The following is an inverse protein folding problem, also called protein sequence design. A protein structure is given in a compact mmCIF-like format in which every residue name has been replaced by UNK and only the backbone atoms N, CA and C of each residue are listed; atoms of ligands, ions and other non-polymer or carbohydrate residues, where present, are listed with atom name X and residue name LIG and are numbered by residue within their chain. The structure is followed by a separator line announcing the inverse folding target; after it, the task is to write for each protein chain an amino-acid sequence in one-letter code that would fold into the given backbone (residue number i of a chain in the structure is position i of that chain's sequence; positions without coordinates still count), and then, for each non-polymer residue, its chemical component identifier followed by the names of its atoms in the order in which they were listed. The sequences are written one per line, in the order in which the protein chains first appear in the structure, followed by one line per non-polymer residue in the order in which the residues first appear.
data_IF_403866545805
#
_entry.id   IF_403866545805
#
_cell.length_a   1.000
_cell.length_b   1.000
_cell.length_c   1.000
_cell.angle_alpha   90.00
_cell.angle_beta   90.00
_cell.angle_gamma   90.00
#
_symmetry.space_group_name_H-M   'P 1'
#
loop_
_entity.id
_entity.type
_entity.pdbx_description
1 polymer ?
2 water ?
#
# COMPACT_ATOMS: atom_id res chain seq x y z
N UNK A 25 -6.89 -0.50 5.33
CA UNK A 25 -5.61 0.18 5.47
C UNK A 25 -5.18 0.80 4.13
N UNK A 26 -4.72 2.05 4.19
CA UNK A 26 -4.22 2.78 3.03
C UNK A 26 -2.74 3.02 3.19
N UNK A 27 -1.97 2.67 2.17
CA UNK A 27 -0.53 2.84 2.18
C UNK A 27 -0.15 3.83 1.09
N UNK A 28 0.91 4.58 1.31
CA UNK A 28 1.29 5.65 0.40
C UNK A 28 2.76 5.56 0.01
N UNK A 29 3.09 6.11 -1.15
CA UNK A 29 4.45 6.12 -1.67
C UNK A 29 4.62 7.33 -2.56
N UNK A 30 5.88 7.64 -2.88
CA UNK A 30 6.20 8.61 -3.90
C UNK A 30 6.75 9.93 -3.39
N UNK A 31 6.88 10.11 -2.09
CA UNK A 31 7.40 11.37 -1.57
C UNK A 31 8.87 11.56 -1.90
N UNK A 32 9.27 12.83 -1.98
CA UNK A 32 10.64 13.18 -2.34
C UNK A 32 10.81 14.67 -2.14
N UNK A 33 12.07 15.11 -2.20
CA UNK A 33 12.41 16.52 -2.31
C UNK A 33 12.77 16.81 -3.76
N UNK A 34 12.18 17.88 -4.32
CA UNK A 34 12.42 18.24 -5.71
C UNK A 34 12.54 19.75 -5.83
N UNK A 35 13.12 20.18 -6.95
CA UNK A 35 13.24 21.61 -7.24
C UNK A 35 11.92 22.16 -7.79
N UNK A 36 11.70 23.45 -7.55
CA UNK A 36 10.54 24.15 -8.10
C UNK A 36 10.48 23.95 -9.60
N UNK A 37 9.25 23.78 -10.11
CA UNK A 37 9.02 23.43 -11.49
C UNK A 37 8.99 21.95 -11.78
N UNK A 38 9.41 21.12 -10.84
CA UNK A 38 9.51 19.68 -11.05
C UNK A 38 8.18 18.95 -10.88
N UNK A 39 8.27 17.63 -10.92
CA UNK A 39 7.09 16.77 -10.89
C UNK A 39 7.33 15.60 -9.95
N UNK A 40 6.26 15.17 -9.30
CA UNK A 40 6.25 13.97 -8.48
C UNK A 40 4.92 13.26 -8.72
N UNK A 41 4.87 11.98 -8.38
CA UNK A 41 3.62 11.23 -8.43
C UNK A 41 3.48 10.47 -7.12
N UNK A 42 2.41 10.74 -6.39
CA UNK A 42 2.12 10.04 -5.16
C UNK A 42 1.15 8.91 -5.45
N UNK A 43 1.30 7.81 -4.73
CA UNK A 43 0.41 6.66 -4.85
C UNK A 43 -0.34 6.46 -3.54
N UNK A 44 -1.64 6.19 -3.65
CA UNK A 44 -2.48 5.77 -2.55
C UNK A 44 -2.97 4.36 -2.88
N UNK A 45 -2.49 3.37 -2.13
CA UNK A 45 -2.76 1.96 -2.44
C UNK A 45 -3.59 1.39 -1.30
N UNK A 46 -4.78 0.90 -1.63
CA UNK A 46 -5.76 0.52 -0.62
C UNK A 46 -5.91 -0.98 -0.43
N UNK A 47 -5.74 -1.42 0.81
CA UNK A 47 -6.13 -2.77 1.21
C UNK A 47 -7.63 -2.73 1.55
N UNK A 48 -8.42 -2.56 0.49
CA UNK A 48 -9.87 -2.36 0.57
C UNK A 48 -10.49 -2.95 -0.68
N UNK A 49 -11.79 -3.24 -0.59
CA UNK A 49 -12.56 -3.59 -1.79
C UNK A 49 -12.88 -2.33 -2.57
N UNK A 50 -12.43 -2.26 -3.82
CA UNK A 50 -12.71 -1.08 -4.64
C UNK A 50 -14.21 -0.84 -4.76
N UNK A 51 -15.01 -1.92 -4.81
CA UNK A 51 -16.44 -1.72 -4.95
C UNK A 51 -17.05 -1.05 -3.74
N UNK A 52 -16.34 -1.02 -2.62
CA UNK A 52 -16.86 -0.30 -1.45
C UNK A 52 -16.64 1.19 -1.50
N UNK A 53 -15.78 1.68 -2.39
CA UNK A 53 -15.26 3.03 -2.31
C UNK A 53 -16.19 3.97 -3.06
N UNK A 54 -16.67 5.01 -2.36
CA UNK A 54 -17.41 6.06 -3.06
C UNK A 54 -16.48 7.08 -3.72
N UNK A 55 -15.40 7.46 -3.02
CA UNK A 55 -14.46 8.45 -3.55
C UNK A 55 -13.16 8.38 -2.76
N UNK A 56 -12.07 8.74 -3.43
CA UNK A 56 -10.75 8.88 -2.81
C UNK A 56 -10.29 10.31 -2.97
N UNK A 57 -9.68 10.86 -1.93
CA UNK A 57 -9.24 12.24 -2.00
C UNK A 57 -7.84 12.37 -1.42
N UNK A 58 -7.19 13.46 -1.84
CA UNK A 58 -5.90 13.85 -1.30
C UNK A 58 -6.04 15.17 -0.55
N UNK A 59 -5.36 15.22 0.59
CA UNK A 59 -5.24 16.39 1.45
C UNK A 59 -3.76 16.64 1.73
N UNK A 60 -3.46 17.82 2.23
CA UNK A 60 -2.10 18.08 2.67
C UNK A 60 -2.14 18.95 3.91
N UNK A 61 -1.08 18.86 4.70
CA UNK A 61 -0.98 19.69 5.89
C UNK A 61 0.48 20.06 6.10
N UNK A 62 0.74 21.34 6.15
CA UNK A 62 2.06 21.91 6.38
C UNK A 62 2.17 22.38 7.82
N UNK A 63 3.34 22.26 8.43
CA UNK A 63 3.48 22.68 9.83
C UNK A 63 3.05 24.13 10.02
N UNK A 64 2.36 24.38 11.12
CA UNK A 64 1.81 25.69 11.42
C UNK A 64 0.52 26.01 10.70
N UNK A 65 0.01 25.11 9.87
CA UNK A 65 -1.20 25.37 9.10
C UNK A 65 -2.20 24.24 9.29
N UNK A 66 -3.49 24.57 9.10
CA UNK A 66 -4.54 23.57 9.06
C UNK A 66 -4.45 22.74 7.78
N UNK A 67 -5.04 21.54 7.84
CA UNK A 67 -5.19 20.69 6.67
C UNK A 67 -5.80 21.48 5.52
N UNK A 68 -5.41 21.12 4.28
CA UNK A 68 -6.00 21.66 3.05
C UNK A 68 -6.51 20.51 2.19
N UNK A 69 -7.65 20.74 1.55
CA UNK A 69 -8.11 19.85 0.50
C UNK A 69 -7.23 20.03 -0.74
N UNK A 70 -6.95 18.93 -1.44
CA UNK A 70 -6.13 19.01 -2.65
C UNK A 70 -6.93 18.50 -3.85
N UNK A 71 -7.42 17.26 -3.79
CA UNK A 71 -8.11 16.69 -4.96
C UNK A 71 -8.99 15.52 -4.56
N UNK A 72 -9.94 15.21 -5.44
CA UNK A 72 -10.97 14.22 -5.15
C UNK A 72 -11.32 13.50 -6.44
N UNK A 73 -11.54 12.18 -6.37
CA UNK A 73 -11.98 11.42 -7.53
C UNK A 73 -13.07 10.45 -7.09
N UNK A 74 -14.20 10.50 -7.77
CA UNK A 74 -15.33 9.64 -7.48
C UNK A 74 -15.15 8.28 -8.14
N UNK A 75 -15.84 7.30 -7.58
CA UNK A 75 -16.08 5.99 -8.16
C UNK A 75 -16.30 6.06 -9.68
N UNK A 76 -17.08 7.03 -10.13
CA UNK A 76 -17.45 7.10 -11.55
C UNK A 76 -16.48 7.91 -12.39
N UNK A 77 -15.39 8.42 -11.80
CA UNK A 77 -14.35 9.10 -12.54
C UNK A 77 -14.40 10.62 -12.48
N UNK A 78 -15.47 11.21 -11.96
CA UNK A 78 -15.52 12.65 -11.76
C UNK A 78 -14.42 13.11 -10.83
N UNK A 79 -13.80 14.24 -11.17
CA UNK A 79 -12.71 14.78 -10.37
C UNK A 79 -13.03 16.21 -9.93
N UNK A 80 -12.38 16.61 -8.85
CA UNK A 80 -12.49 17.96 -8.32
C UNK A 80 -11.14 18.33 -7.75
N UNK A 81 -10.83 19.63 -7.79
CA UNK A 81 -9.52 20.14 -7.38
C UNK A 81 -9.68 21.39 -6.53
N UNK A 82 -8.81 21.54 -5.54
CA UNK A 82 -8.70 22.82 -4.87
C UNK A 82 -8.22 23.90 -5.83
N UNK A 83 -8.62 25.13 -5.56
CA UNK A 83 -8.19 26.24 -6.41
C UNK A 83 -6.67 26.31 -6.54
N UNK A 84 -5.95 25.91 -5.48
CA UNK A 84 -4.50 26.00 -5.48
C UNK A 84 -3.85 25.10 -6.51
N UNK A 85 -4.52 24.02 -6.92
CA UNK A 85 -3.90 23.04 -7.81
C UNK A 85 -4.72 22.78 -9.07
N UNK A 86 -5.86 23.44 -9.24
CA UNK A 86 -6.70 23.23 -10.41
C UNK A 86 -5.93 23.48 -11.70
N UNK A 87 -5.95 22.50 -12.60
CA UNK A 87 -5.24 22.60 -13.86
C UNK A 87 -3.75 22.35 -13.76
N UNK A 88 -3.23 22.14 -12.55
CA UNK A 88 -1.81 21.96 -12.29
C UNK A 88 -1.46 20.55 -11.84
N UNK A 89 -2.22 20.01 -10.89
CA UNK A 89 -2.14 18.61 -10.51
C UNK A 89 -3.24 17.84 -11.21
N UNK A 90 -3.05 16.52 -11.32
CA UNK A 90 -4.04 15.62 -11.90
C UNK A 90 -4.23 14.44 -10.96
N UNK A 91 -5.49 14.09 -10.65
CA UNK A 91 -5.78 12.89 -9.88
C UNK A 91 -6.33 11.85 -10.84
N UNK A 92 -5.91 10.60 -10.66
CA UNK A 92 -6.33 9.51 -11.53
C UNK A 92 -6.40 8.23 -10.71
N UNK A 93 -7.10 7.23 -11.22
CA UNK A 93 -7.25 5.99 -10.47
C UNK A 93 -7.22 4.79 -11.39
N UNK A 94 -6.69 3.69 -10.86
CA UNK A 94 -6.67 2.38 -11.50
C UNK A 94 -7.25 1.41 -10.45
N UNK A 95 -8.57 1.22 -10.49
CA UNK A 95 -9.23 0.42 -9.45
C UNK A 95 -8.77 -1.04 -9.45
N UNK A 96 -8.51 -1.71 -10.58
CA UNK A 96 -7.94 -3.07 -10.51
C UNK A 96 -6.64 -3.12 -9.72
N UNK A 97 -5.84 -2.05 -9.76
CA UNK A 97 -4.62 -1.96 -8.97
C UNK A 97 -4.85 -1.38 -7.58
N UNK A 98 -6.11 -1.11 -7.21
CA UNK A 98 -6.44 -0.54 -5.91
C UNK A 98 -5.68 0.75 -5.64
N UNK A 99 -5.37 1.52 -6.69
CA UNK A 99 -4.47 2.64 -6.57
C UNK A 99 -5.07 3.92 -7.14
N UNK A 100 -4.87 5.01 -6.39
CA UNK A 100 -5.20 6.36 -6.81
C UNK A 100 -3.89 7.15 -6.78
N UNK A 101 -3.63 7.90 -7.85
CA UNK A 101 -2.41 8.69 -7.99
C UNK A 101 -2.70 10.17 -7.85
N UNK A 102 -1.79 10.88 -7.18
CA UNK A 102 -1.77 12.33 -7.25
C UNK A 102 -0.58 12.73 -8.12
N UNK A 103 -0.87 13.22 -9.32
CA UNK A 103 0.18 13.56 -10.28
C UNK A 103 0.49 15.04 -10.08
N UNK A 104 1.62 15.33 -9.43
CA UNK A 104 1.95 16.68 -8.98
C UNK A 104 2.92 17.28 -9.98
N UNK A 105 2.42 18.13 -10.86
CA UNK A 105 3.27 18.78 -11.85
C UNK A 105 3.35 20.27 -11.55
N UNK A 106 4.34 20.93 -12.16
CA UNK A 106 4.56 22.36 -11.99
C UNK A 106 4.68 22.75 -10.51
N UNK A 107 5.49 22.00 -9.78
CA UNK A 107 5.54 22.18 -8.32
C UNK A 107 6.16 23.51 -7.95
N UNK A 108 5.75 24.04 -6.81
CA UNK A 108 6.34 25.26 -6.30
C UNK A 108 6.53 25.10 -4.79
N UNK A 109 7.36 25.93 -4.18
CA UNK A 109 7.68 25.75 -2.76
C UNK A 109 6.45 25.68 -1.86
N UNK A 110 5.40 26.44 -2.19
CA UNK A 110 4.15 26.44 -1.45
C UNK A 110 3.51 25.04 -1.37
N UNK A 111 3.86 24.13 -2.28
CA UNK A 111 3.31 22.77 -2.24
C UNK A 111 3.98 21.88 -1.22
N UNK A 112 5.03 22.35 -0.55
CA UNK A 112 5.68 21.56 0.48
C UNK A 112 4.71 21.26 1.62
N UNK A 113 4.59 19.98 1.97
CA UNK A 113 3.60 19.56 2.96
C UNK A 113 3.67 18.05 3.14
N UNK A 114 3.00 17.57 4.19
CA UNK A 114 2.67 16.16 4.31
C UNK A 114 1.34 15.91 3.60
N UNK A 115 1.35 14.96 2.66
CA UNK A 115 0.17 14.65 1.86
C UNK A 115 -0.48 13.38 2.38
N UNK A 116 -1.81 13.39 2.47
CA UNK A 116 -2.59 12.30 3.04
C UNK A 116 -3.71 11.89 2.10
N UNK A 117 -3.88 10.59 1.93
CA UNK A 117 -5.02 10.16 1.14
C UNK A 117 -6.11 9.59 2.05
N UNK A 118 -7.33 9.76 1.59
CA UNK A 118 -8.54 9.36 2.29
C UNK A 118 -9.39 8.56 1.33
N UNK A 119 -9.83 7.38 1.75
CA UNK A 119 -10.80 6.59 0.98
C UNK A 119 -12.08 6.51 1.78
N UNK A 120 -13.19 6.91 1.17
CA UNK A 120 -14.49 6.82 1.81
C UNK A 120 -15.23 5.60 1.29
N UNK A 121 -15.76 4.79 2.19
CA UNK A 121 -16.57 3.64 1.80
C UNK A 121 -18.00 3.82 2.30
N UNK A 122 -18.93 3.14 1.62
CA UNK A 122 -20.34 3.23 1.97
C UNK A 122 -20.94 1.83 1.99
N UNK A 123 -21.82 1.56 2.96
CA UNK A 123 -22.36 0.20 3.09
C UNK A 123 -23.27 -0.21 1.95
N UNK A 124 -23.86 0.74 1.22
CA UNK A 124 -24.78 0.36 0.15
C UNK A 124 -24.11 -0.49 -0.90
N UNK A 125 -22.79 -0.42 -0.99
CA UNK A 125 -22.07 -1.05 -2.10
C UNK A 125 -21.82 -2.53 -1.90
N UNK A 126 -22.06 -3.06 -0.71
CA UNK A 126 -21.76 -4.46 -0.49
C UNK A 126 -21.80 -4.82 0.97
N UNK A 127 -21.92 -6.13 1.25
CA UNK A 127 -22.08 -6.58 2.62
C UNK A 127 -20.87 -6.24 3.48
N UNK A 128 -19.67 -6.37 2.92
CA UNK A 128 -18.46 -6.10 3.69
C UNK A 128 -18.16 -4.62 3.84
N UNK A 129 -18.87 -3.77 3.09
CA UNK A 129 -18.57 -2.34 3.10
C UNK A 129 -19.12 -1.69 4.37
N UNK A 130 -18.29 -0.86 4.98
CA UNK A 130 -18.67 -0.09 6.15
C UNK A 130 -18.85 1.37 5.76
N UNK A 131 -19.53 2.11 6.64
CA UNK A 131 -19.58 3.57 6.52
C UNK A 131 -18.35 4.06 7.27
N UNK A 132 -17.28 4.34 6.52
CA UNK A 132 -16.00 4.61 7.14
C UNK A 132 -15.18 5.52 6.24
N UNK A 133 -14.26 6.24 6.89
CA UNK A 133 -13.18 6.93 6.20
C UNK A 133 -11.89 6.24 6.59
N UNK A 134 -11.09 5.88 5.59
CA UNK A 134 -9.77 5.28 5.83
C UNK A 134 -8.72 6.28 5.39
N UNK A 135 -7.62 6.36 6.15
CA UNK A 135 -6.59 7.36 5.92
C UNK A 135 -5.21 6.73 5.87
N UNK A 136 -4.39 7.20 4.91
CA UNK A 136 -2.98 6.88 4.93
C UNK A 136 -2.26 7.67 6.00
N UNK A 137 -0.99 7.36 6.20
CA UNK A 137 -0.22 7.91 7.30
C UNK A 137 0.61 9.13 6.93
N UNK A 138 0.60 9.55 5.68
CA UNK A 138 1.30 10.76 5.30
C UNK A 138 2.54 10.49 4.46
N UNK A 139 2.74 11.33 3.45
CA UNK A 139 3.89 11.28 2.55
C UNK A 139 4.46 12.69 2.45
N UNK A 140 5.74 12.86 2.78
CA UNK A 140 6.33 14.19 2.76
C UNK A 140 6.76 14.58 1.34
N UNK A 141 6.37 15.79 0.94
CA UNK A 141 6.80 16.38 -0.32
C UNK A 141 7.47 17.71 0.01
N UNK A 142 8.71 17.87 -0.42
CA UNK A 142 9.44 19.11 -0.19
C UNK A 142 9.82 19.69 -1.55
N UNK A 143 9.48 20.96 -1.77
CA UNK A 143 9.82 21.67 -3.00
C UNK A 143 10.68 22.87 -2.65
N UNK A 144 11.92 22.86 -3.11
CA UNK A 144 12.85 23.95 -2.86
C UNK A 144 12.94 24.85 -4.09
N UNK A 145 13.22 26.13 -3.86
CA UNK A 145 13.33 27.10 -4.95
C UNK A 145 14.53 26.82 -5.83
N UNK B 23 5.78 1.52 -11.94
CA UNK B 23 4.34 1.60 -12.11
C UNK B 23 3.64 0.47 -11.36
N UNK B 24 4.40 -0.57 -11.06
CA UNK B 24 3.96 -1.69 -10.25
C UNK B 24 4.76 -1.68 -8.96
N UNK B 25 4.09 -1.86 -7.82
CA UNK B 25 4.72 -1.69 -6.52
C UNK B 25 4.01 -2.58 -5.52
N UNK B 26 4.77 -3.04 -4.52
CA UNK B 26 4.22 -3.68 -3.33
C UNK B 26 4.50 -2.80 -2.13
N UNK B 27 3.47 -2.51 -1.35
CA UNK B 27 3.61 -1.73 -0.13
C UNK B 27 3.27 -2.62 1.06
N UNK B 28 3.87 -2.33 2.21
CA UNK B 28 3.68 -3.19 3.38
C UNK B 28 3.25 -2.38 4.59
N UNK B 29 2.52 -3.03 5.49
CA UNK B 29 2.18 -2.43 6.78
C UNK B 29 2.05 -3.53 7.82
N UNK B 30 1.85 -3.12 9.07
CA UNK B 30 1.57 -4.04 10.16
C UNK B 30 2.69 -4.23 11.14
N UNK B 31 3.85 -3.61 10.90
CA UNK B 31 4.96 -3.76 11.81
C UNK B 31 4.76 -2.97 13.08
N UNK B 32 5.35 -3.48 14.14
CA UNK B 32 5.17 -2.91 15.46
C UNK B 32 6.17 -3.60 16.38
N UNK B 33 6.29 -3.06 17.58
CA UNK B 33 6.95 -3.74 18.69
C UNK B 33 5.87 -4.40 19.53
N UNK B 34 6.06 -5.68 19.82
CA UNK B 34 5.09 -6.45 20.60
C UNK B 34 5.84 -7.25 21.64
N UNK B 35 5.16 -7.53 22.75
CA UNK B 35 5.73 -8.42 23.74
C UNK B 35 5.72 -9.85 23.22
N UNK B 36 6.64 -10.66 23.71
CA UNK B 36 6.64 -12.07 23.38
C UNK B 36 5.27 -12.67 23.72
N UNK B 37 4.81 -13.58 22.87
CA UNK B 37 3.49 -14.16 23.00
C UNK B 37 2.38 -13.38 22.34
N UNK B 38 2.67 -12.14 21.91
CA UNK B 38 1.67 -11.34 21.23
C UNK B 38 1.48 -11.79 19.80
N UNK B 39 0.53 -11.14 19.13
CA UNK B 39 0.22 -11.45 17.75
C UNK B 39 0.29 -10.19 16.90
N UNK B 40 0.58 -10.38 15.62
CA UNK B 40 0.57 -9.30 14.63
C UNK B 40 0.00 -9.87 13.34
N UNK B 41 -0.51 -8.99 12.49
CA UNK B 41 -0.81 -9.38 11.12
C UNK B 41 -0.12 -8.40 10.19
N UNK B 42 0.79 -8.89 9.37
CA UNK B 42 1.43 -8.06 8.36
C UNK B 42 0.60 -8.08 7.08
N UNK B 43 0.62 -6.97 6.36
CA UNK B 43 -0.09 -6.85 5.09
C UNK B 43 0.89 -6.55 3.97
N UNK B 44 0.72 -7.25 2.86
CA UNK B 44 1.47 -7.01 1.63
C UNK B 44 0.44 -6.54 0.61
N UNK B 45 0.44 -5.25 0.29
CA UNK B 45 -0.63 -4.65 -0.50
C UNK B 45 -0.08 -4.28 -1.87
N UNK B 46 -0.65 -4.88 -2.92
CA UNK B 46 -0.08 -4.82 -4.24
C UNK B 46 -0.73 -3.77 -5.13
N UNK B 47 0.07 -2.80 -5.56
CA UNK B 47 -0.34 -1.93 -6.66
C UNK B 47 0.05 -2.65 -7.94
N UNK B 48 -0.77 -3.65 -8.27
CA UNK B 48 -0.58 -4.51 -9.43
C UNK B 48 -1.89 -5.25 -9.63
N UNK B 49 -1.95 -6.03 -10.67
CA UNK B 49 -3.16 -6.75 -11.04
C UNK B 49 -3.11 -8.16 -10.47
N UNK B 50 -4.11 -8.51 -9.66
CA UNK B 50 -4.14 -9.81 -9.03
C UNK B 50 -4.12 -10.93 -10.06
N UNK B 51 -4.73 -10.71 -11.23
CA UNK B 51 -4.75 -11.80 -12.19
C UNK B 51 -3.38 -12.12 -12.75
N UNK B 52 -2.38 -11.25 -12.55
CA UNK B 52 -1.03 -11.52 -13.03
C UNK B 52 -0.19 -12.34 -12.07
N UNK B 53 -0.66 -12.57 -10.85
CA UNK B 53 0.20 -13.09 -9.79
C UNK B 53 0.21 -14.61 -9.80
N UNK B 54 1.41 -15.19 -9.87
CA UNK B 54 1.55 -16.63 -9.76
C UNK B 54 1.66 -17.08 -8.29
N UNK B 55 2.40 -16.34 -7.49
CA UNK B 55 2.58 -16.66 -6.07
C UNK B 55 3.09 -15.44 -5.33
N UNK B 56 2.85 -15.41 -4.03
CA UNK B 56 3.38 -14.38 -3.15
C UNK B 56 4.04 -15.08 -1.98
N UNK B 57 5.20 -14.58 -1.56
CA UNK B 57 5.92 -15.17 -0.45
C UNK B 57 6.35 -14.12 0.55
N UNK B 58 6.64 -14.58 1.75
CA UNK B 58 7.24 -13.76 2.79
C UNK B 58 8.65 -14.26 3.08
N UNK B 59 9.54 -13.31 3.29
CA UNK B 59 10.92 -13.54 3.73
C UNK B 59 11.20 -12.67 4.94
N UNK B 60 12.24 -13.03 5.71
CA UNK B 60 12.65 -12.15 6.79
C UNK B 60 14.17 -12.12 6.88
N UNK B 61 14.67 -11.02 7.43
CA UNK B 61 16.11 -10.79 7.52
C UNK B 61 16.42 -10.15 8.86
N UNK B 62 17.22 -10.82 9.67
CA UNK B 62 17.69 -10.18 10.88
C UNK B 62 18.99 -9.43 10.59
N UNK B 63 19.32 -8.42 11.39
CA UNK B 63 20.54 -7.64 11.14
C UNK B 63 21.77 -8.54 11.08
N UNK B 64 22.53 -8.41 9.98
CA UNK B 64 23.72 -9.20 9.78
C UNK B 64 23.48 -10.58 9.21
N UNK B 65 22.22 -11.04 9.15
CA UNK B 65 21.91 -12.37 8.68
C UNK B 65 21.35 -12.32 7.26
N UNK B 66 21.40 -13.46 6.59
CA UNK B 66 20.89 -13.58 5.24
C UNK B 66 19.37 -13.67 5.23
N UNK B 67 18.78 -13.32 4.10
CA UNK B 67 17.32 -13.33 3.94
C UNK B 67 16.80 -14.76 3.94
N UNK B 68 15.84 -15.04 4.81
CA UNK B 68 15.29 -16.37 5.06
C UNK B 68 13.88 -16.45 4.51
N UNK B 69 13.57 -17.56 3.84
CA UNK B 69 12.21 -17.85 3.45
C UNK B 69 11.33 -18.09 4.68
N UNK B 70 10.10 -17.58 4.62
CA UNK B 70 9.12 -17.73 5.71
C UNK B 70 7.87 -18.48 5.23
N UNK B 71 7.21 -17.99 4.18
CA UNK B 71 5.98 -18.64 3.74
C UNK B 71 5.67 -18.25 2.30
N UNK B 72 4.76 -19.01 1.71
CA UNK B 72 4.48 -18.94 0.27
C UNK B 72 3.01 -19.29 0.07
N UNK B 73 2.34 -18.57 -0.82
CA UNK B 73 0.96 -18.91 -1.19
C UNK B 73 0.81 -18.80 -2.70
N UNK B 74 0.33 -19.88 -3.31
CA UNK B 74 0.17 -19.92 -4.76
C UNK B 74 -1.13 -19.26 -5.15
N UNK B 75 -1.20 -18.90 -6.44
CA UNK B 75 -2.42 -18.41 -7.06
C UNK B 75 -3.66 -19.18 -6.63
N UNK B 76 -3.56 -20.51 -6.60
CA UNK B 76 -4.69 -21.38 -6.33
C UNK B 76 -4.95 -21.60 -4.85
N UNK B 77 -4.16 -20.97 -3.97
CA UNK B 77 -4.37 -21.08 -2.54
C UNK B 77 -3.46 -22.03 -1.81
N UNK B 78 -2.67 -22.84 -2.53
CA UNK B 78 -1.71 -23.74 -1.89
C UNK B 78 -0.70 -22.94 -1.07
N UNK B 79 -0.44 -23.38 0.17
CA UNK B 79 0.46 -22.67 1.05
C UNK B 79 1.64 -23.57 1.47
N UNK B 80 2.77 -22.92 1.75
CA UNK B 80 3.98 -23.58 2.22
C UNK B 80 4.64 -22.71 3.28
N UNK B 81 5.36 -23.34 4.21
CA UNK B 81 5.95 -22.64 5.34
C UNK B 81 7.33 -23.18 5.65
N UNK B 82 8.20 -22.29 6.12
CA UNK B 82 9.43 -22.72 6.77
C UNK B 82 9.08 -23.52 8.02
N UNK B 83 9.86 -24.56 8.29
CA UNK B 83 9.55 -25.40 9.43
C UNK B 83 9.58 -24.61 10.73
N UNK B 84 10.42 -23.58 10.82
CA UNK B 84 10.54 -22.78 12.04
C UNK B 84 9.28 -22.03 12.39
N UNK B 85 8.42 -21.72 11.42
CA UNK B 85 7.21 -20.93 11.69
C UNK B 85 5.92 -21.69 11.46
N UNK B 86 5.99 -22.89 10.90
CA UNK B 86 4.77 -23.59 10.50
C UNK B 86 3.91 -23.87 11.72
N UNK B 87 2.60 -23.63 11.58
CA UNK B 87 1.65 -23.75 12.66
C UNK B 87 1.46 -22.48 13.48
N UNK B 88 2.51 -21.69 13.63
CA UNK B 88 2.46 -20.43 14.38
C UNK B 88 2.12 -19.25 13.49
N UNK B 89 2.58 -19.28 12.23
CA UNK B 89 2.28 -18.27 11.23
C UNK B 89 1.26 -18.83 10.24
N UNK B 90 0.42 -17.95 9.70
CA UNK B 90 -0.53 -18.31 8.65
C UNK B 90 -0.45 -17.28 7.53
N UNK B 91 -0.29 -17.76 6.30
CA UNK B 91 -0.31 -16.87 5.13
C UNK B 91 -1.69 -17.01 4.48
N UNK B 92 -2.24 -15.89 4.03
CA UNK B 92 -3.54 -15.90 3.38
C UNK B 92 -3.58 -14.75 2.38
N UNK B 93 -4.58 -14.77 1.51
CA UNK B 93 -4.70 -13.71 0.52
C UNK B 93 -6.17 -13.38 0.28
N UNK B 94 -6.41 -12.11 -0.03
CA UNK B 94 -7.74 -11.59 -0.36
C UNK B 94 -7.53 -10.81 -1.65
N UNK B 95 -7.76 -11.47 -2.78
CA UNK B 95 -7.42 -10.86 -4.07
C UNK B 95 -8.20 -9.58 -4.35
N UNK B 96 -9.49 -9.48 -4.07
CA UNK B 96 -10.14 -8.16 -4.24
C UNK B 96 -9.47 -7.05 -3.45
N UNK B 97 -8.87 -7.36 -2.31
CA UNK B 97 -8.14 -6.36 -1.53
C UNK B 97 -6.71 -6.18 -1.98
N UNK B 98 -6.29 -6.89 -3.02
CA UNK B 98 -4.89 -6.86 -3.49
C UNK B 98 -3.92 -7.14 -2.36
N UNK B 99 -4.33 -7.96 -1.38
CA UNK B 99 -3.54 -8.11 -0.15
C UNK B 99 -3.23 -9.56 0.17
N UNK B 100 -1.99 -9.80 0.55
CA UNK B 100 -1.50 -11.05 1.13
C UNK B 100 -1.14 -10.76 2.57
N UNK B 101 -1.60 -11.60 3.49
CA UNK B 101 -1.36 -11.38 4.91
C UNK B 101 -0.35 -12.37 5.46
N UNK B 102 0.34 -11.98 6.52
CA UNK B 102 1.09 -12.93 7.35
C UNK B 102 0.58 -12.73 8.77
N UNK B 103 -0.24 -13.66 9.24
CA UNK B 103 -0.70 -13.65 10.63
C UNK B 103 0.35 -14.35 11.46
N UNK B 104 0.84 -13.67 12.49
CA UNK B 104 1.91 -14.16 13.34
C UNK B 104 1.36 -14.32 14.75
N UNK B 105 1.25 -15.56 15.22
CA UNK B 105 0.79 -15.85 16.57
C UNK B 105 1.96 -16.15 17.49
N UNK B 106 1.75 -15.92 18.79
CA UNK B 106 2.67 -16.31 19.85
C UNK B 106 4.11 -15.99 19.48
N UNK B 107 4.35 -14.70 19.21
CA UNK B 107 5.64 -14.28 18.70
C UNK B 107 6.74 -14.55 19.70
N UNK B 108 7.89 -14.97 19.19
CA UNK B 108 9.05 -15.33 19.98
C UNK B 108 10.18 -14.38 19.67
N UNK B 109 11.20 -14.28 20.54
CA UNK B 109 12.33 -13.38 20.26
C UNK B 109 13.01 -13.66 18.93
N UNK B 110 13.05 -14.93 18.50
CA UNK B 110 13.71 -15.27 17.24
C UNK B 110 12.94 -14.76 16.03
N UNK B 111 11.73 -14.24 16.23
CA UNK B 111 10.95 -13.68 15.12
C UNK B 111 11.26 -12.23 14.85
N UNK B 112 12.08 -11.57 15.66
CA UNK B 112 12.48 -10.20 15.41
C UNK B 112 13.27 -10.13 14.10
N UNK B 113 12.77 -9.33 13.15
CA UNK B 113 13.41 -9.22 11.84
C UNK B 113 12.71 -8.14 11.03
N UNK B 114 13.35 -7.77 9.92
CA UNK B 114 12.67 -7.11 8.82
C UNK B 114 11.97 -8.16 7.97
N UNK B 115 10.69 -7.97 7.72
CA UNK B 115 9.89 -8.89 6.91
C UNK B 115 9.61 -8.25 5.54
N UNK B 116 9.76 -9.06 4.48
CA UNK B 116 9.60 -8.60 3.11
C UNK B 116 8.69 -9.55 2.36
N UNK B 117 7.74 -9.00 1.63
CA UNK B 117 6.96 -9.85 0.74
C UNK B 117 7.48 -9.76 -0.69
N UNK B 118 7.26 -10.83 -1.44
CA UNK B 118 7.71 -10.95 -2.82
C UNK B 118 6.56 -11.51 -3.66
N UNK B 119 6.20 -10.81 -4.72
CA UNK B 119 5.16 -11.28 -5.63
C UNK B 119 5.79 -11.68 -6.96
N UNK B 120 5.38 -12.83 -7.48
CA UNK B 120 5.85 -13.33 -8.76
C UNK B 120 4.71 -13.25 -9.76
N UNK B 121 5.00 -12.71 -10.95
CA UNK B 121 4.00 -12.60 -12.01
C UNK B 121 4.49 -13.32 -13.26
N UNK B 122 3.52 -13.70 -14.10
CA UNK B 122 3.78 -14.35 -15.38
C UNK B 122 2.95 -13.67 -16.47
N UNK B 123 3.51 -13.55 -17.69
CA UNK B 123 2.80 -12.84 -18.76
C UNK B 123 1.62 -13.62 -19.32
N UNK B 124 1.58 -14.93 -19.16
CA UNK B 124 0.50 -15.72 -19.74
C UNK B 124 -0.87 -15.36 -19.17
N UNK B 125 -0.91 -14.76 -17.99
CA UNK B 125 -2.18 -14.59 -17.31
C UNK B 125 -3.06 -13.48 -17.90
N UNK B 126 -2.49 -12.49 -18.57
CA UNK B 126 -3.33 -11.38 -18.98
C UNK B 126 -2.56 -10.32 -19.74
N UNK B 127 -3.34 -9.38 -20.30
CA UNK B 127 -2.79 -8.40 -21.23
C UNK B 127 -1.79 -7.45 -20.55
N UNK B 128 -1.95 -7.18 -19.26
CA UNK B 128 -1.05 -6.26 -18.57
C UNK B 128 0.11 -6.95 -17.89
N UNK B 129 0.21 -8.27 -18.05
CA UNK B 129 1.11 -9.03 -17.18
C UNK B 129 2.53 -9.11 -17.74
N UNK B 130 3.45 -9.47 -16.84
CA UNK B 130 4.87 -9.52 -17.14
C UNK B 130 5.47 -10.74 -16.46
N UNK B 131 6.63 -11.16 -16.93
CA UNK B 131 7.44 -12.13 -16.22
C UNK B 131 8.35 -11.35 -15.30
N UNK B 132 7.99 -11.27 -14.02
CA UNK B 132 8.69 -10.37 -13.12
C UNK B 132 8.51 -10.83 -11.68
N UNK B 133 9.39 -10.30 -10.84
CA UNK B 133 9.28 -10.39 -9.39
C UNK B 133 9.29 -8.99 -8.83
N UNK B 134 8.49 -8.77 -7.78
CA UNK B 134 8.42 -7.50 -7.07
C UNK B 134 8.61 -7.75 -5.58
N UNK B 135 9.34 -6.85 -4.93
CA UNK B 135 9.57 -6.90 -3.49
C UNK B 135 8.88 -5.74 -2.80
N UNK B 136 8.28 -6.01 -1.66
CA UNK B 136 7.78 -4.96 -0.82
C UNK B 136 8.90 -4.22 -0.13
N UNK B 137 8.52 -3.09 0.48
CA UNK B 137 9.45 -2.17 1.14
C UNK B 137 10.05 -2.73 2.42
N UNK B 138 9.41 -3.69 3.06
CA UNK B 138 9.92 -4.17 4.32
C UNK B 138 9.15 -3.62 5.49
N UNK B 139 9.03 -4.46 6.53
CA UNK B 139 8.29 -4.15 7.73
C UNK B 139 9.11 -4.64 8.91
N UNK B 140 9.36 -3.77 9.89
CA UNK B 140 10.13 -4.18 11.06
C UNK B 140 9.23 -4.82 12.11
N UNK B 141 9.57 -6.03 12.53
CA UNK B 141 8.90 -6.72 13.63
C UNK B 141 9.90 -6.86 14.76
N UNK B 142 9.59 -6.29 15.91
CA UNK B 142 10.46 -6.34 17.07
C UNK B 142 9.70 -6.97 18.23
N UNK B 143 10.20 -8.11 18.71
CA UNK B 143 9.54 -8.84 19.78
C UNK B 143 10.25 -8.59 21.10
#
# INVERSE_FOLDING_TARGET
MKKTAIAIAVALAGFATVAQAAEVQLLQSGGDSVQAGGSLRLSCVGSLYSYCISAVSWYRQAPGKEREFVSWIHRDGTTSYADSVKGRFTISQDQPKNTVYLRMNSLKPEDTAMYYCKAETLPKFGRACRNADYWGQGTQVTVSSGQAGQHHHHHHGAYPYDVPDYAS
MKKTAIAIAVALAGFATVAQAAEVQLLQSGGDSVQAGGSLRLSCVGSLYSYCISAVSWYRQAPGKEREFVSWIHRDGTTSYADSVKGRFTISQDQPKNTVYLRMNSLKPEDTAMYYCKAETLPKFGRACRNADYWGQGTQVTVSSGQAGQHHHHHHGAYPYDVPDYAS
#
